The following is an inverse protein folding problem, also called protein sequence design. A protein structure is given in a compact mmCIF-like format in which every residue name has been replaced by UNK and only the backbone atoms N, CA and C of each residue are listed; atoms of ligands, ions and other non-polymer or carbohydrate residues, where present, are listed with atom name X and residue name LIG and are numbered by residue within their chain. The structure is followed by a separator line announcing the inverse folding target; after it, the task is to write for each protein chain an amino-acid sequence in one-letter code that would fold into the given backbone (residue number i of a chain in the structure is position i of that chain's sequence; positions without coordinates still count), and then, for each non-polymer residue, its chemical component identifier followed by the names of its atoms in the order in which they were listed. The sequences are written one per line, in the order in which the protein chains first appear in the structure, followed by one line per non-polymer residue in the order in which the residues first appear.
data_IF_477140212914
#
_entry.id   IF_477140212914
#
_cell.length_a   1.000
_cell.length_b   1.000
_cell.length_c   1.000
_cell.angle_alpha   90.00
_cell.angle_beta   90.00
_cell.angle_gamma   90.00
#
_symmetry.space_group_name_H-M   'P 1'
#
loop_
_entity.id
_entity.type
_entity.pdbx_description
1 polymer ?
#
# COMPACT_ATOMS: atom_id res chain seq x y z
N UNK A 1 38.95 11.34 22.17
CA UNK A 1 38.54 11.56 20.93
C UNK A 1 38.31 12.74 20.25
N UNK A 2 39.36 12.62 19.03
CA UNK A 2 39.48 14.27 18.61
C UNK A 2 38.27 14.21 17.82
N UNK A 3 37.73 15.72 18.14
CA UNK A 3 35.98 16.55 17.13
C UNK A 3 36.70 16.46 16.06
N UNK A 4 36.27 15.78 14.71
CA UNK A 4 36.40 16.23 13.41
C UNK A 4 36.11 17.48 13.23
N UNK A 5 35.57 18.39 14.05
CA UNK A 5 35.71 20.08 13.73
C UNK A 5 36.91 20.26 13.83
N UNK A 6 38.15 20.26 14.30
CA UNK A 6 39.22 20.90 14.35
C UNK A 6 40.11 20.49 12.77
N UNK A 7 39.84 19.82 12.11
CA UNK A 7 40.78 19.27 11.39
C UNK A 7 39.44 20.37 9.76
N UNK A 8 39.17 21.19 9.40
CA UNK A 8 38.16 22.05 8.80
C UNK A 8 38.66 22.67 8.53
N UNK A 9 39.52 23.17 7.49
CA UNK A 9 39.87 24.67 6.98
C UNK A 9 38.85 26.23 7.14
N UNK A 10 39.66 26.96 7.43
CA UNK A 10 37.84 28.34 7.81
C UNK A 10 37.59 28.70 6.96
N UNK A 11 37.49 27.89 5.48
CA UNK A 11 36.36 28.09 4.45
C UNK A 11 35.07 27.36 4.09
N UNK A 12 35.79 26.18 4.96
CA UNK A 12 34.86 24.89 4.94
C UNK A 12 33.47 24.98 6.41
N UNK A 13 34.62 25.53 7.42
CA UNK A 13 33.71 26.05 9.01
C UNK A 13 32.60 27.04 8.40
N UNK A 14 33.09 27.92 7.20
CA UNK A 14 31.97 28.86 7.25
C UNK A 14 31.09 28.41 6.29
N UNK A 15 31.35 27.27 5.01
CA UNK A 15 30.49 26.56 4.40
C UNK A 15 29.22 25.95 5.19
N UNK A 16 29.54 25.16 6.33
CA UNK A 16 28.96 24.56 7.55
C UNK A 16 27.92 25.14 7.74
N UNK A 17 28.81 26.07 8.49
CA UNK A 17 27.89 26.74 9.50
C UNK A 17 26.73 27.69 8.62
N UNK A 18 26.58 28.35 7.36
CA UNK A 18 25.92 29.05 6.23
C UNK A 18 24.97 28.10 6.21
N UNK A 19 24.97 26.78 5.37
CA UNK A 19 24.25 25.61 5.57
C UNK A 19 23.58 25.00 6.34
N UNK A 20 24.12 25.28 7.53
CA UNK A 20 23.39 24.99 8.89
C UNK A 20 22.28 26.00 9.40
N UNK A 21 22.93 27.12 9.12
CA UNK A 21 21.74 28.08 9.14
C UNK A 21 20.54 28.10 8.07
N UNK A 22 20.98 28.24 7.37
CA UNK A 22 19.83 28.24 5.72
C UNK A 22 18.72 26.69 6.18
N UNK A 23 19.26 25.80 6.83
CA UNK A 23 18.64 24.42 6.64
C UNK A 23 17.70 24.71 8.55
N UNK A 24 18.08 25.47 9.38
CA UNK A 24 17.73 25.49 10.82
C UNK A 24 16.51 26.76 10.58
N UNK A 25 16.80 27.89 9.70
CA UNK A 25 15.51 28.78 8.95
C UNK A 25 14.26 28.06 8.05
N UNK A 26 14.63 27.29 7.65
CA UNK A 26 13.55 26.51 6.56
C UNK A 26 12.44 25.55 7.89
N UNK A 27 13.46 24.87 8.69
CA UNK A 27 12.24 24.13 9.47
C UNK A 27 11.59 25.00 10.72
N UNK A 28 11.83 26.21 10.78
CA UNK A 28 10.76 27.45 11.44
C UNK A 28 9.97 27.63 10.71
N UNK A 29 10.66 27.65 9.48
CA UNK A 29 9.48 28.47 8.51
C UNK A 29 8.10 27.55 8.41
N UNK A 30 8.66 26.27 8.59
CA UNK A 30 7.54 25.05 8.15
C UNK A 30 7.02 25.03 9.24
N UNK A 31 7.42 24.68 10.26
CA UNK A 31 6.60 25.04 12.46
C UNK A 31 5.85 25.65 12.16
N UNK A 32 5.78 27.16 12.12
CA UNK A 32 5.01 28.30 12.48
C UNK A 32 3.94 28.81 11.64
N UNK A 33 3.60 27.54 10.13
CA UNK A 33 2.45 28.10 9.03
C UNK A 33 1.21 27.33 8.74
N UNK A 34 1.29 26.08 9.64
CA UNK A 34 0.00 25.43 9.34
C UNK A 34 -0.72 25.91 10.92
N UNK A 35 -1.66 26.70 11.17
CA UNK A 35 -2.27 27.01 12.28
C UNK A 35 -3.41 27.71 12.33
N UNK A 36 -4.19 27.75 11.39
CA UNK A 36 -5.84 28.28 11.44
C UNK A 36 -6.36 28.24 10.21
N UNK A 37 -7.15 27.55 10.56
CA UNK A 37 -8.18 27.38 9.15
C UNK A 37 -9.43 26.46 9.15
N UNK A 38 -10.21 26.71 10.35
CA UNK A 38 -11.37 25.88 10.72
C UNK A 38 -12.26 26.10 9.44
N UNK A 39 -13.22 24.61 9.01
CA UNK A 39 -14.30 24.59 8.36
C UNK A 39 -14.93 23.16 8.51
N UNK A 40 -15.33 23.13 10.04
CA UNK A 40 -16.28 22.26 9.77
C UNK A 40 -17.85 22.40 8.50
N UNK A 41 -18.21 21.26 7.81
CA UNK A 41 -19.30 20.98 6.78
C UNK A 41 -20.14 20.40 8.06
N UNK A 42 -20.98 21.34 8.45
CA UNK A 42 -22.07 20.06 9.31
C UNK A 42 -22.67 20.14 8.32
N UNK A 43 -23.54 18.58 8.10
CA UNK A 43 -24.35 18.03 7.49
C UNK A 43 -25.17 17.91 8.59
N UNK A 44 -26.26 18.60 8.67
CA UNK A 44 -27.78 18.68 8.97
C UNK A 44 -28.08 16.81 9.31
N UNK A 45 -28.63 17.20 10.12
CA UNK A 45 -29.90 15.96 10.76
C UNK A 45 -31.00 16.62 10.39
N UNK A 46 -31.26 15.34 9.32
CA UNK A 46 -32.99 15.25 8.56
C UNK A 46 -33.92 14.08 9.33
N UNK A 47 -34.43 14.30 10.11
CA UNK A 47 -35.47 14.40 10.81
C UNK A 47 -36.68 13.70 9.91
N UNK A 48 -37.48 12.39 9.86
CA UNK A 48 -38.46 12.27 9.18
C UNK A 48 -38.73 10.74 9.76
N UNK A 49 -39.43 10.91 10.75
CA UNK A 49 -40.25 10.81 11.48
C UNK A 49 -41.81 10.12 10.43
N UNK A 50 -42.08 9.04 11.00
CA UNK A 50 -43.35 8.27 10.37
C UNK A 50 -43.18 6.91 9.18
N UNK A 51 -43.60 5.86 9.62
CA UNK A 51 -44.67 4.88 10.52
C UNK A 51 -45.09 3.76 10.22
N UNK A 52 -45.45 3.32 11.00
CA UNK A 52 -46.11 1.95 11.12
C UNK A 52 -45.28 0.96 11.11
N UNK A 53 -44.91 -0.19 12.20
CA UNK A 53 -45.63 -0.86 12.96
C UNK A 53 -46.75 -2.15 12.20
N UNK A 54 -46.49 -2.99 11.29
CA UNK A 54 -47.37 -3.91 11.34
C UNK A 54 -47.06 -5.61 11.61
N UNK A 55 -48.06 -5.91 12.54
CA UNK A 55 -48.17 -6.66 13.55
C UNK A 55 -48.17 -8.13 13.05
N UNK A 56 -47.86 -8.91 13.08
CA UNK A 56 -48.03 -10.54 13.27
C UNK A 56 -49.04 -11.27 12.54
N UNK A 57 -48.62 -12.01 11.91
CA UNK A 57 -49.50 -13.18 11.28
C UNK A 57 -49.07 -14.37 11.83
N UNK A 58 -49.76 -15.30 13.04
CA UNK A 58 -49.60 -16.36 13.59
C UNK A 58 -50.13 -17.67 12.92
N UNK A 59 -49.46 -18.22 12.23
CA UNK A 59 -50.22 -19.02 11.00
C UNK A 59 -49.54 -19.95 10.87
N UNK A 60 -49.04 -20.85 11.76
CA UNK A 60 -48.94 -22.73 12.12
C UNK A 60 -50.14 -23.33 11.75
N UNK A 61 -49.72 -23.79 10.66
CA UNK A 61 -50.15 -25.69 10.85
C UNK A 61 -49.57 -26.15 10.81
N UNK A 62 -49.99 -27.38 11.77
CA UNK A 62 -48.80 -28.86 12.14
C UNK A 62 -48.70 -29.77 11.22
N UNK A 63 -47.65 -30.39 11.25
CA UNK A 63 -47.20 -31.57 10.63
C UNK A 63 -48.02 -32.77 10.50
N UNK A 64 -47.93 -33.66 10.51
CA UNK A 64 -47.32 -34.61 9.88
C UNK A 64 -47.28 -35.28 8.68
N UNK A 65 -46.96 -36.83 8.48
CA UNK A 65 -45.19 -36.97 8.76
C UNK A 65 -45.15 -37.67 6.97
N UNK A 66 -43.42 -37.85 6.70
CA UNK A 66 -43.03 -38.90 6.03
C UNK A 66 -43.60 -39.26 4.61
N UNK A 67 -43.00 -38.90 3.70
CA UNK A 67 -42.95 -39.86 2.56
C UNK A 67 -41.05 -39.50 1.90
N UNK A 68 -40.31 -40.58 1.80
CA UNK A 68 -39.02 -40.95 1.25
C UNK A 68 -38.76 -40.96 0.01
N UNK A 69 -38.36 -39.61 -0.76
CA UNK A 69 -38.28 -40.44 -1.99
C UNK A 69 -37.00 -39.41 -2.39
N UNK A 70 -35.89 -40.01 -3.27
CA UNK A 70 -35.11 -39.42 -3.15
C UNK A 70 -34.78 -38.45 -4.64
N UNK A 71 -34.82 -37.01 -4.89
CA UNK A 71 -34.20 -36.26 -5.94
C UNK A 71 -33.31 -35.84 -5.77
N UNK A 72 -31.95 -36.05 -6.60
CA UNK A 72 -30.75 -36.02 -6.34
C UNK A 72 -30.04 -34.49 -6.35
N UNK A 73 -30.11 -33.64 -5.48
CA UNK A 73 -29.17 -32.14 -5.83
C UNK A 73 -28.13 -32.57 -5.94
N UNK A 74 -28.17 -32.00 -7.11
CA UNK A 74 -26.87 -31.61 -7.89
C UNK A 74 -25.64 -30.71 -6.74
N UNK A 75 -25.01 -31.51 -6.82
CA UNK A 75 -23.76 -30.77 -5.90
C UNK A 75 -23.19 -29.44 -6.62
N UNK A 76 -23.40 -28.44 -6.58
CA UNK A 76 -23.05 -27.02 -7.12
C UNK A 76 -21.70 -27.60 -6.94
N UNK A 77 -20.76 -27.46 -8.37
CA UNK A 77 -19.50 -27.69 -8.26
C UNK A 77 -19.09 -25.98 -7.51
N UNK A 78 -17.88 -25.72 -7.12
CA UNK A 78 -17.81 -24.45 -6.74
C UNK A 78 -16.85 -24.25 -7.93
N UNK A 79 -17.58 -23.39 -8.65
CA UNK A 79 -16.85 -22.50 -9.83
C UNK A 79 -15.76 -22.03 -9.22
N UNK A 80 -14.68 -21.64 -9.16
CA UNK A 80 -13.42 -20.87 -8.67
C UNK A 80 -13.74 -19.79 -9.02
N UNK A 81 -14.23 -18.85 -7.12
CA UNK A 81 -14.03 -17.52 -7.25
C UNK A 81 -12.85 -17.16 -8.09
N UNK A 82 -12.94 -15.69 -8.45
CA UNK A 82 -11.56 -14.99 -8.59
C UNK A 82 -10.54 -14.79 -7.73
N UNK A 83 -9.39 -14.63 -7.49
CA UNK A 83 -8.57 -14.47 -6.37
C UNK A 83 -8.61 -13.54 -6.27
N UNK A 84 -9.10 -13.19 -4.87
CA UNK A 84 -9.45 -11.70 -4.39
C UNK A 84 -7.64 -10.98 -3.52
N UNK A 85 -6.80 -11.54 -3.84
CA UNK A 85 -5.30 -11.05 -3.78
C UNK A 85 -4.16 -12.09 -4.46
N UNK A 86 -3.18 -11.35 -4.83
CA UNK A 86 -2.00 -11.36 -5.58
C UNK A 86 -0.95 -11.72 -4.87
N UNK A 87 0.00 -12.70 -5.58
CA UNK A 87 1.21 -13.03 -4.68
C UNK A 87 2.47 -12.40 -5.32
N UNK A 88 3.69 -11.54 -4.77
CA UNK A 88 4.24 -11.26 -5.66
C UNK A 88 5.96 -11.57 -4.57
N UNK A 89 6.70 -11.49 -5.48
CA UNK A 89 8.44 -11.93 -4.38
C UNK A 89 9.15 -10.56 -4.88
N UNK A 90 9.00 -9.86 -3.67
CA UNK A 90 10.54 -8.04 -3.89
C UNK A 90 11.17 -8.93 -3.42
N UNK A 91 12.31 -8.62 -4.63
CA UNK A 91 13.76 -8.92 -4.05
C UNK A 91 14.23 -7.50 -3.97
N UNK A 92 15.88 -7.65 -3.50
CA UNK A 92 16.75 -6.11 -4.12
C UNK A 92 16.96 -5.70 -2.66
N UNK A 93 17.44 -3.85 -2.59
CA UNK A 93 17.32 -3.25 -2.13
C UNK A 93 16.21 -2.89 -1.18
N UNK A 94 15.26 -3.50 -0.91
CA UNK A 94 14.21 -3.82 0.19
C UNK A 94 14.73 -4.18 1.76
N UNK A 95 13.84 -3.48 2.92
CA UNK A 95 14.35 -3.78 4.15
C UNK A 95 14.07 -5.16 4.20
N UNK A 96 13.18 -5.88 3.67
CA UNK A 96 12.62 -7.42 3.77
C UNK A 96 12.06 -7.72 2.56
N UNK A 97 13.12 -8.27 2.03
CA UNK A 97 12.91 -9.14 0.58
C UNK A 97 12.03 -10.45 1.17
N UNK A 98 11.36 -11.54 -0.11
CA UNK A 98 10.50 -12.01 0.32
C UNK A 98 9.33 -12.26 -0.98
N UNK A 99 8.06 -12.97 0.01
CA UNK A 99 6.88 -12.79 -0.86
C UNK A 99 5.89 -12.78 -0.43
N UNK A 100 5.10 -11.71 -0.72
CA UNK A 100 4.06 -10.82 -0.41
C UNK A 100 2.97 -11.09 -1.39
N UNK A 101 1.44 -10.72 0.21
CA UNK A 101 0.79 -11.15 -0.48
C UNK A 101 -0.35 -9.65 -0.23
N UNK A 102 -0.65 -9.29 -1.69
CA UNK A 102 -1.60 -8.18 -2.11
C UNK A 102 -2.73 -7.98 -2.54
N UNK A 103 -3.77 -7.11 -2.30
CA UNK A 103 -4.88 -6.96 -2.91
C UNK A 103 -4.94 -7.10 -4.29
N UNK A 104 -5.87 -7.28 -4.89
CA UNK A 104 -5.80 -7.21 -6.46
C UNK A 104 -5.95 -5.61 -6.77
N UNK A 105 -5.20 -5.16 -7.71
CA UNK A 105 -5.21 -3.96 -8.21
C UNK A 105 -3.67 -3.48 -7.48
N UNK A 106 -2.91 -3.59 -6.61
CA UNK A 106 -1.64 -3.41 -5.49
C UNK A 106 -1.08 -2.66 -7.22
N UNK A 107 -0.46 -2.14 -6.45
CA UNK A 107 1.43 -1.75 -7.90
C UNK A 107 2.50 -1.68 -6.96
N UNK A 108 3.53 -1.89 -7.67
CA UNK A 108 4.80 -2.03 -7.59
C UNK A 108 5.04 -0.83 -6.69
N UNK A 109 4.66 0.06 -6.41
CA UNK A 109 4.63 0.60 -4.76
C UNK A 109 4.12 0.20 -3.77
N UNK A 110 3.26 -0.21 -3.81
CA UNK A 110 2.20 -0.72 -2.61
C UNK A 110 3.09 -2.34 -2.15
N UNK A 111 4.16 -3.43 -2.93
CA UNK A 111 4.57 -4.32 -3.09
C UNK A 111 5.98 -3.49 -2.16
N UNK A 112 6.29 -2.78 -2.53
CA UNK A 112 7.48 -1.83 -1.70
C UNK A 112 6.99 -1.71 -0.37
N UNK A 113 5.93 -1.08 0.30
CA UNK A 113 5.57 -0.73 1.45
C UNK A 113 4.96 -1.96 2.27
N UNK A 114 4.64 -2.78 1.37
CA UNK A 114 4.41 -4.37 2.58
C UNK A 114 6.11 -4.76 2.66
N UNK A 115 7.20 -4.64 1.92
CA UNK A 115 8.22 -4.94 2.23
C UNK A 115 8.73 -3.98 3.64
N UNK A 116 8.30 -2.97 3.93
CA UNK A 116 8.46 -2.28 4.79
C UNK A 116 9.35 -1.09 4.38
N UNK A 117 9.32 -1.38 2.91
CA UNK A 117 9.77 0.09 2.25
C UNK A 117 11.03 -0.43 2.08
N UNK A 118 11.22 0.97 0.95
CA UNK A 118 12.73 0.65 0.17
C UNK A 118 14.32 0.94 1.08
N UNK A 119 15.36 0.35 0.83
CA UNK A 119 16.20 0.62 1.62
C UNK A 119 17.04 1.88 1.29
N UNK A 120 17.73 2.99 1.93
CA UNK A 120 18.49 4.07 1.55
C UNK A 120 19.64 3.64 0.08
N UNK A 121 19.84 2.94 0.29
CA UNK A 121 20.47 2.60 -1.20
C UNK A 121 19.80 1.89 -2.34
N UNK A 122 18.40 2.03 -2.02
CA UNK A 122 17.34 1.42 -3.63
C UNK A 122 17.57 2.39 -4.99
N UNK A 123 17.41 2.41 -5.56
CA UNK A 123 16.71 3.39 -6.79
C UNK A 123 15.80 3.28 -6.97
N UNK A 124 14.62 3.68 -6.61
CA UNK A 124 13.44 3.63 -6.53
C UNK A 124 12.74 4.79 -8.91
N UNK A 125 13.78 5.35 -8.44
CA UNK A 125 13.58 5.89 -10.02
C UNK A 125 13.69 5.23 -11.37
N UNK A 126 14.42 3.80 -11.06
CA UNK A 126 14.71 2.98 -11.85
C UNK A 126 13.48 1.72 -12.18
N UNK A 127 12.19 2.17 -11.04
CA UNK A 127 11.45 0.60 -11.46
C UNK A 127 9.96 2.16 -11.58
N UNK A 128 9.03 1.59 -12.28
CA UNK A 128 7.54 2.17 -12.39
C UNK A 128 7.16 1.80 -11.37
N UNK A 129 6.65 2.78 -10.25
CA UNK A 129 6.27 2.56 -8.99
C UNK A 129 4.48 2.26 -9.44
N UNK A 130 3.65 3.16 -10.42
CA UNK A 130 2.64 2.99 -10.83
C UNK A 130 2.22 1.87 -11.23
N UNK A 131 3.15 1.18 -11.55
CA UNK A 131 2.96 -0.39 -12.90
C UNK A 131 1.82 -0.99 -12.18
N UNK A 132 1.01 -1.84 -12.07
CA UNK A 132 0.04 -2.20 -11.45
C UNK A 132 0.54 -3.75 -11.40
N UNK A 133 0.76 -4.58 -10.28
CA UNK A 133 0.74 -6.02 -10.40
C UNK A 133 0.04 -7.01 -10.93
N UNK A 134 1.07 -8.04 -11.53
CA UNK A 134 0.18 -9.21 -11.52
C UNK A 134 0.98 -10.20 -10.57
N UNK A 135 -0.39 -11.66 -10.70
CA UNK A 135 -0.06 -12.51 -9.69
C UNK A 135 1.39 -13.51 -9.91
N UNK A 136 1.60 -13.79 -9.48
CA UNK A 136 3.15 -14.01 -9.28
C UNK A 136 4.35 -13.47 -10.30
N UNK A 137 4.50 -12.20 -10.16
CA UNK A 137 5.13 -10.98 -10.76
C UNK A 137 6.59 -11.23 -10.04
N UNK A 138 7.44 -11.03 -10.14
CA UNK A 138 8.70 -11.10 -9.39
C UNK A 138 9.25 -9.48 -9.75
N UNK A 139 9.08 -8.46 -8.11
CA UNK A 139 9.92 -7.40 -8.44
C UNK A 139 11.29 -7.39 -7.86
N UNK A 140 11.84 -6.89 -8.01
CA UNK A 140 13.70 -6.70 -8.12
C UNK A 140 13.82 -4.62 -7.94
N UNK A 141 14.01 -4.70 -6.98
CA UNK A 141 14.66 -3.26 -6.93
C UNK A 141 16.28 -2.93 -6.76
N UNK A 142 16.68 -2.38 -7.89
CA UNK A 142 17.92 -2.32 -7.88
C UNK A 142 18.59 -1.49 -7.10
N UNK A 143 20.15 -1.63 -6.61
CA UNK A 143 20.76 -0.46 -5.86
C UNK A 143 21.04 0.93 -6.84
N UNK A 144 21.23 1.92 -6.21
CA UNK A 144 22.03 3.14 -6.95
C UNK A 144 23.10 2.75 -7.44
N UNK A 145 23.54 3.10 -8.79
CA UNK A 145 24.59 2.58 -9.40
C UNK A 145 24.79 0.98 -9.92
N UNK A 146 23.75 0.51 -9.32
CA UNK A 146 23.57 -0.97 -10.15
C UNK A 146 23.13 -1.19 -11.44
N UNK A 147 23.97 -1.46 -12.44
CA UNK A 147 23.62 -0.96 -13.94
C UNK A 147 22.99 -2.48 -14.18
N UNK A 148 21.50 -2.46 -14.12
CA UNK A 148 20.86 -3.93 -14.48
C UNK A 148 20.81 -4.15 -15.87
N UNK A 149 21.33 -5.87 -15.53
CA UNK A 149 21.98 -7.18 -16.39
C UNK A 149 21.62 -6.45 -17.99
N UNK A 150 21.92 -6.34 -18.80
CA UNK A 150 21.36 -6.24 -20.50
C UNK A 150 20.28 -7.24 -20.60
N UNK A 151 19.17 -6.64 -20.66
CA UNK A 151 18.17 -7.79 -21.09
C UNK A 151 18.46 -8.38 -22.12
N UNK A 152 19.18 -8.95 -22.88
CA UNK A 152 18.87 -9.80 -24.06
C UNK A 152 17.50 -10.30 -24.37
N UNK A 153 16.72 -9.21 -24.60
CA UNK A 153 15.62 -9.46 -25.70
C UNK A 153 16.00 -10.14 -26.90
N UNK A 154 15.50 -10.78 -27.16
CA UNK A 154 16.28 -11.99 -28.52
C UNK A 154 15.05 -11.56 -29.51
N UNK A 155 15.31 -10.68 -29.67
CA UNK A 155 15.31 -10.20 -31.33
C UNK A 155 15.88 -10.76 -32.19
N UNK A 156 15.14 -11.37 -33.43
CA UNK A 156 15.48 -12.38 -34.73
C UNK A 156 16.00 -14.00 -34.30
N UNK A 157 14.63 -14.57 -35.09
CA UNK A 157 14.78 -14.59 -36.26
C UNK A 157 13.43 -15.28 -36.86
#
# INVERSE_FOLDING_TARGET
MHSIWDKLEPKEKATLLAVYGASLALALSLGYGWGRGGTQPAVQTASLQGGAVEVIDLSLPEAPPAEKSAKATEIPSPEPAPPESLVVHVAGAVKKSGVYRLALNSRVADAIEQAGGATPNADLDALNLAEPLADGQKIYVPRKGETPPPTVSAAAS
#
